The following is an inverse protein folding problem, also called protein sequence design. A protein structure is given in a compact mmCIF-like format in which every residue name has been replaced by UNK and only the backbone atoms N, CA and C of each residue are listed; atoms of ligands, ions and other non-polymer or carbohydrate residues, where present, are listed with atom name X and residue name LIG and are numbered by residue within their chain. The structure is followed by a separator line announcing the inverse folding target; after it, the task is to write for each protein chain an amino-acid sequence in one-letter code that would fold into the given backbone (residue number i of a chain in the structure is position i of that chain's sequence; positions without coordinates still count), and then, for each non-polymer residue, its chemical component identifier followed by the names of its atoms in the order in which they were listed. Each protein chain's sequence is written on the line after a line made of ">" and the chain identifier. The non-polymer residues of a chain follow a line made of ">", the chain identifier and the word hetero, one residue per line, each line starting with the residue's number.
data_IF_803079631365
#
_entry.id   IF_803079631365
#
_cell.length_a   1.000
_cell.length_b   1.000
_cell.length_c   1.000
_cell.angle_alpha   90.00
_cell.angle_beta   90.00
_cell.angle_gamma   90.00
#
_symmetry.space_group_name_H-M   'P 1'
#
loop_
_entity.id
_entity.type
_entity.pdbx_description
1 polymer ?
#
# COMPACT_ATOMS: atom_id res chain seq x y z
N UNK A 1 2.15 -6.98 -8.30
CA UNK A 1 0.44 -7.78 -8.12
C UNK A 1 -0.83 -6.99 -8.32
N UNK A 2 -0.25 -5.83 -8.21
CA UNK A 2 -1.37 -4.95 -9.35
C UNK A 2 -0.95 -3.22 -9.04
N UNK A 3 -1.96 -2.45 -8.98
CA UNK A 3 -1.39 -0.99 -9.32
C UNK A 3 -1.53 -0.47 -7.61
N UNK A 4 -0.58 0.23 -7.47
CA UNK A 4 -0.60 1.43 -6.65
C UNK A 4 -0.75 2.58 -6.59
N UNK A 5 -1.59 3.64 -6.36
CA UNK A 5 -1.48 5.19 -6.51
C UNK A 5 -1.00 5.62 -5.06
N UNK A 6 -1.08 6.90 -4.88
CA UNK A 6 -0.51 7.73 -3.97
C UNK A 6 -1.92 8.68 -3.97
N UNK A 7 -2.46 9.23 -2.90
CA UNK A 7 -3.25 10.33 -2.90
C UNK A 7 -2.67 11.39 -2.52
N UNK A 8 -1.06 11.57 -2.60
CA UNK A 8 -0.39 12.81 -2.69
C UNK A 8 0.73 12.78 -3.70
N UNK A 9 0.48 13.65 -4.44
CA UNK A 9 1.52 14.70 -4.96
C UNK A 9 2.96 13.84 -5.37
N UNK A 10 3.53 14.98 -3.66
CA UNK A 10 4.39 14.77 -3.20
C UNK A 10 5.22 13.83 -3.11
N UNK A 11 4.34 12.91 -1.96
CA UNK A 11 5.15 11.42 -2.52
C UNK A 11 5.32 10.82 -3.40
N UNK A 12 4.58 10.72 -4.30
CA UNK A 12 4.50 9.90 -5.75
C UNK A 12 5.85 10.45 -6.49
N UNK A 13 5.83 11.93 -6.05
CA UNK A 13 7.20 12.55 -6.81
C UNK A 13 8.48 11.81 -5.90
N UNK A 14 8.42 11.91 -4.84
CA UNK A 14 9.84 11.33 -3.92
C UNK A 14 9.79 10.02 -4.23
N UNK A 15 8.87 9.48 -4.39
CA UNK A 15 8.90 7.82 -5.02
C UNK A 15 9.66 7.89 -6.18
N UNK A 16 8.98 8.57 -7.02
CA UNK A 16 9.76 8.71 -8.42
C UNK A 16 11.31 8.89 -8.76
N UNK A 17 11.65 10.13 -7.62
CA UNK A 17 12.91 10.51 -7.67
C UNK A 17 13.64 9.27 -6.74
N UNK A 18 13.14 8.16 -6.14
CA UNK A 18 14.37 7.57 -5.28
C UNK A 18 14.57 6.74 -6.24
N UNK A 19 13.52 6.42 -7.34
CA UNK A 19 13.59 5.13 -8.26
C UNK A 19 14.25 5.85 -8.90
N UNK A 20 14.56 7.01 -9.57
CA UNK A 20 14.95 7.41 -10.88
C UNK A 20 16.79 7.26 -10.22
N UNK A 21 17.53 7.60 -9.11
CA UNK A 21 18.26 7.65 -8.71
C UNK A 21 18.82 6.08 -8.72
N UNK A 22 17.74 5.15 -8.18
CA UNK A 22 18.35 3.65 -7.94
C UNK A 22 18.32 2.98 -9.33
N UNK A 23 17.55 2.95 -9.93
CA UNK A 23 17.12 2.49 -11.36
C UNK A 23 17.79 3.23 -12.73
N UNK A 24 18.10 4.97 -12.49
CA UNK A 24 18.14 5.33 -13.88
C UNK A 24 17.04 6.07 -14.64
N UNK A 25 17.31 7.14 -15.35
CA UNK A 25 16.35 7.91 -15.66
C UNK A 25 15.69 8.88 -15.39
N UNK A 26 13.99 9.39 -15.95
CA UNK A 26 14.10 10.54 -15.68
C UNK A 26 13.16 10.01 -14.54
N UNK A 27 12.67 11.31 -13.46
CA UNK A 27 11.06 10.83 -12.17
C UNK A 27 9.69 11.56 -13.15
N UNK A 28 8.92 10.68 -13.31
CA UNK A 28 7.49 11.23 -13.85
C UNK A 28 6.41 10.52 -13.48
N UNK A 29 5.36 11.39 -12.60
CA UNK A 29 4.29 11.32 -12.30
C UNK A 29 3.12 11.31 -13.33
N UNK A 30 2.30 10.03 -13.18
CA UNK A 30 0.98 9.97 -14.12
C UNK A 30 -0.13 10.48 -12.82
N UNK A 31 -0.95 11.21 -13.36
CA UNK A 31 -1.72 11.83 -12.51
C UNK A 31 -3.53 10.61 -13.13
N UNK A 32 -4.29 10.31 -12.45
CA UNK A 32 -5.49 9.36 -12.35
C UNK A 32 -6.48 10.05 -11.78
N UNK A 33 -7.73 9.78 -12.55
CA UNK A 33 -9.05 10.22 -11.59
C UNK A 33 -9.88 9.35 -11.23
N UNK A 34 -10.46 9.36 -10.28
CA UNK A 34 -11.46 7.96 -9.80
C UNK A 34 -12.52 8.43 -9.19
N UNK A 35 -13.68 7.87 -9.61
CA UNK A 35 -14.93 8.11 -8.95
C UNK A 35 -15.03 6.88 -7.61
N UNK A 36 -15.01 8.39 -6.04
CA UNK A 36 -14.59 7.75 -4.79
C UNK A 36 -15.69 7.21 -4.35
N UNK A 37 -17.36 7.08 -5.31
CA UNK A 37 -18.89 6.74 -4.63
C UNK A 37 -18.56 5.18 -5.17
N UNK A 38 -17.74 4.78 -6.24
CA UNK A 38 -17.68 3.26 -6.58
C UNK A 38 -17.21 2.57 -5.22
N UNK A 39 -16.55 3.17 -4.25
CA UNK A 39 -16.13 2.49 -3.25
C UNK A 39 -17.30 2.06 -2.03
N UNK A 40 -18.57 2.88 -1.98
CA UNK A 40 -19.44 2.48 -1.43
C UNK A 40 -20.13 1.72 -2.19
N UNK A 41 -20.37 1.62 -3.46
CA UNK A 41 -21.41 1.54 -4.36
C UNK A 41 -21.72 -0.36 -4.14
N UNK A 42 -21.11 -1.05 -3.57
CA UNK A 42 -21.15 -1.92 -3.45
C UNK A 42 -20.78 -3.17 -4.82
N UNK A 43 -20.66 -2.79 -5.72
CA UNK A 43 -20.08 -3.76 -6.80
C UNK A 43 -18.85 -3.87 -7.00
N UNK A 44 -17.69 -3.10 -5.67
CA UNK A 44 -16.51 -3.67 -5.84
C UNK A 44 -16.07 -4.31 -4.24
N UNK A 45 -14.69 -5.02 -4.50
CA UNK A 45 -14.55 -5.53 -2.95
C UNK A 45 -13.47 -5.07 -2.41
N UNK A 46 -14.21 -3.81 -1.72
CA UNK A 46 -13.24 -2.63 -1.02
C UNK A 46 -12.38 -3.09 0.43
N UNK A 47 -11.33 -2.65 0.74
CA UNK A 47 -10.58 -3.07 2.10
C UNK A 47 -10.43 -1.62 2.62
N UNK A 48 -10.69 -1.18 3.96
CA UNK A 48 -9.88 0.19 4.08
C UNK A 48 -9.22 -0.26 5.46
N UNK A 49 -7.87 0.58 5.20
CA UNK A 49 -7.53 0.63 6.72
C UNK A 49 -6.80 1.58 6.81
N UNK A 50 -7.41 2.35 8.39
CA UNK A 50 -7.16 3.48 8.67
C UNK A 50 -6.37 4.19 9.80
N UNK A 51 -5.52 2.84 10.06
CA UNK A 51 -3.82 2.71 11.04
C UNK A 51 -3.26 2.09 10.54
N UNK A 52 -2.17 2.42 11.41
CA UNK A 52 -1.25 0.64 11.68
C UNK A 52 -1.63 -0.09 12.56
N UNK A 53 -3.16 -0.70 12.14
CA UNK A 53 -3.81 -1.84 13.38
C UNK A 53 -2.87 -2.98 13.21
N UNK A 54 -3.29 -3.83 13.91
CA UNK A 54 -3.47 -5.34 13.96
C UNK A 54 -4.01 -5.92 12.82
N UNK A 55 -4.86 -5.76 12.55
CA UNK A 55 -5.42 -6.26 10.80
C UNK A 55 -4.71 -5.64 9.90
N UNK A 56 -4.27 -4.33 9.83
CA UNK A 56 -3.33 -3.91 8.54
C UNK A 56 -2.33 -4.25 8.88
N UNK A 57 -1.32 -4.70 9.82
CA UNK A 57 -0.08 -5.53 10.46
C UNK A 57 -0.78 -7.10 9.46
N UNK A 58 -1.23 -7.86 10.25
CA UNK A 58 -1.51 -9.34 9.41
C UNK A 58 -1.59 -9.30 8.11
N UNK A 59 -2.48 -8.42 7.69
CA UNK A 59 -2.83 -8.25 5.96
C UNK A 59 -1.37 -8.02 5.02
N UNK A 60 -0.54 -7.25 5.49
CA UNK A 60 0.57 -6.74 4.95
C UNK A 60 2.08 -8.38 5.31
N UNK A 61 1.48 -8.60 6.47
CA UNK A 61 2.24 -9.98 6.81
C UNK A 61 2.17 -10.96 5.69
N UNK A 62 0.65 -11.27 5.35
CA UNK A 62 0.56 -12.54 4.44
C UNK A 62 0.88 -11.84 2.98
N UNK A 63 0.55 -10.70 2.98
CA UNK A 63 0.55 -10.10 1.49
C UNK A 63 2.60 -10.71 1.01
N UNK A 64 3.26 -10.17 2.42
CA UNK A 64 4.54 -10.40 2.05
C UNK A 64 4.79 -11.77 2.03
N UNK A 65 4.68 -12.68 2.84
CA UNK A 65 4.62 -14.32 3.09
C UNK A 65 4.29 -14.86 1.64
N UNK A 66 3.81 -13.86 0.87
CA UNK A 66 3.01 -14.48 -0.63
C UNK A 66 3.85 -14.56 -1.79
N UNK A 67 4.34 -15.66 -2.14
CA UNK A 67 5.39 -15.83 -3.08
C UNK A 67 4.74 -16.01 -4.67
N UNK A 68 3.63 -16.11 -4.61
CA UNK A 68 2.78 -16.38 -5.68
C UNK A 68 2.28 -14.99 -6.48
N UNK A 69 2.15 -15.33 -8.23
CA UNK A 69 2.18 -14.52 -8.97
C UNK A 69 0.48 -13.48 -8.60
N UNK A 70 -0.37 -14.33 -8.23
CA UNK A 70 -1.85 -13.94 -7.76
C UNK A 70 -1.60 -13.78 -6.52
N UNK A 71 -2.39 -12.42 -6.15
CA UNK A 71 -3.16 -12.11 -4.63
C UNK A 71 -3.74 -12.94 -3.94
N UNK A 72 -3.34 -13.13 -2.89
CA UNK A 72 -3.69 -14.33 -1.35
C UNK A 72 -5.40 -13.95 -1.19
N UNK A 73 -5.94 -12.36 -1.82
CA UNK A 73 -7.25 -11.68 -1.39
C UNK A 73 -8.15 -11.60 -2.60
N UNK A 74 -9.13 -11.56 -2.44
CA UNK A 74 -10.18 -11.30 -3.56
C UNK A 74 -10.35 -9.43 -3.48
N UNK A 75 -9.99 -8.77 -2.84
CA UNK A 75 -10.30 -7.75 -2.79
C UNK A 75 -9.95 -6.51 -4.30
N UNK A 76 -10.84 -5.77 -4.59
CA UNK A 76 -10.62 -4.98 -6.13
C UNK A 76 -9.83 -4.20 -6.07
N UNK A 77 -9.88 -3.22 -4.46
CA UNK A 77 -9.54 -2.14 -3.97
C UNK A 77 -9.00 -2.09 -2.31
N UNK A 78 -7.64 -1.76 -1.96
CA UNK A 78 -7.49 -1.36 -0.98
C UNK A 78 -6.86 -0.22 -0.71
N UNK A 79 -7.68 0.29 0.86
CA UNK A 79 -6.67 1.89 0.78
C UNK A 79 -5.94 1.67 2.47
N UNK A 80 -5.13 2.23 2.40
CA UNK A 80 -4.09 1.99 3.56
C UNK A 80 -2.77 2.54 4.20
N UNK A 81 -2.37 2.53 4.96
CA UNK A 81 -1.31 3.39 5.48
C UNK A 81 0.06 2.41 4.68
N UNK A 82 0.82 3.34 3.98
CA UNK A 82 2.30 2.74 3.43
C UNK A 82 3.21 2.43 4.16
N UNK A 83 3.63 0.77 4.11
CA UNK A 83 5.07 0.32 4.80
C UNK A 83 6.23 1.45 4.35
N UNK A 84 6.37 2.48 4.84
CA UNK A 84 7.72 3.25 4.85
C UNK A 84 8.75 2.71 5.16
N UNK A 85 10.42 3.16 4.82
CA UNK A 85 11.09 2.62 5.08
C UNK A 85 11.13 2.27 6.61
N UNK A 86 10.81 3.11 7.81
CA UNK A 86 10.77 2.78 9.29
C UNK A 86 9.82 1.42 9.49
N UNK A 87 8.37 1.56 8.88
CA UNK A 87 8.11 0.36 8.97
C UNK A 87 8.28 -1.17 8.37
N UNK A 88 9.14 -1.20 7.02
CA UNK A 88 9.78 -1.35 6.53
C UNK A 88 10.92 -2.25 7.42
N UNK A 89 11.42 -1.64 8.31
CA UNK A 89 12.61 -2.51 8.94
C UNK A 89 11.67 -3.33 10.31
N UNK A 90 10.68 -2.51 10.68
CA UNK A 90 9.99 -3.21 12.20
C UNK A 90 9.34 -4.86 11.22
N UNK A 91 9.10 -4.73 9.99
CA UNK A 91 8.65 -5.79 9.26
C UNK A 91 8.92 -6.74 9.24
N UNK A 92 10.47 -6.46 8.57
CA UNK A 92 11.32 -7.34 8.74
C UNK A 92 11.97 -8.04 10.20
N UNK A 93 12.33 -7.33 10.97
CA UNK A 93 12.76 -7.37 12.67
C UNK A 93 11.73 -8.91 13.32
N UNK A 94 10.55 -8.47 12.77
CA UNK A 94 9.61 -8.90 12.91
C UNK A 94 9.57 -10.43 12.76
N UNK A 95 9.78 -10.73 10.74
CA UNK A 95 9.81 -11.88 10.26
C UNK A 95 10.92 -12.50 10.59
N UNK A 96 12.24 -12.03 10.99
CA UNK A 96 12.93 -12.65 11.20
C UNK A 96 13.26 -13.17 12.47
N UNK A 97 12.38 -12.69 13.09
CA UNK A 97 12.42 -13.60 14.66
C UNK A 97 13.11 -12.08 15.56
N UNK A 98 13.60 -11.09 15.00
CA UNK A 98 14.00 -10.17 16.13
C UNK A 98 13.26 -9.52 17.27
N UNK A 99 12.12 -9.55 17.00
CA UNK A 99 11.13 -8.77 17.98
C UNK A 99 9.82 -9.82 18.17
N UNK A 100 8.99 -9.78 19.29
CA UNK A 100 7.68 -10.42 19.01
C UNK A 100 6.38 -9.65 18.13
N UNK A 101 5.59 -9.74 18.05
CA UNK A 101 3.98 -9.69 17.84
C UNK A 101 3.39 -8.34 18.46
N UNK A 102 3.53 -8.20 19.72
CA UNK A 102 3.62 -7.37 20.56
C UNK A 102 4.51 -6.05 20.23
N UNK A 103 5.56 -6.48 20.52
CA UNK A 103 6.59 -5.35 20.16
C UNK A 103 6.70 -4.72 18.67
N UNK A 104 6.52 -5.39 17.88
CA UNK A 104 6.52 -4.96 17.02
C UNK A 104 4.49 -4.26 16.18
N UNK A 105 3.53 -4.46 17.54
CA UNK A 105 2.49 -3.85 17.07
C UNK A 105 2.75 -2.28 17.90
N UNK A 106 3.40 -2.34 19.17
CA UNK A 106 3.71 -0.95 20.34
C UNK A 106 5.05 -0.05 18.63
N UNK A 107 5.44 -0.25 18.26
CA UNK A 107 5.93 0.12 17.78
C UNK A 107 5.51 0.95 16.24
N UNK A 108 4.64 0.12 15.40
CA UNK A 108 3.85 1.11 14.81
C UNK A 108 2.71 1.79 15.73
N UNK A 109 2.40 1.85 16.63
CA UNK A 109 1.48 2.97 17.10
C UNK A 109 2.80 3.87 17.36
N UNK A 110 3.82 4.23 17.20
CA UNK A 110 4.68 5.15 17.60
C UNK A 110 4.87 5.74 15.88
N UNK A 111 4.58 5.26 15.58
CA UNK A 111 4.71 5.73 13.78
C UNK A 111 4.03 7.29 13.78
N UNK A 112 4.62 8.19 12.96
CA UNK A 112 4.06 9.43 13.18
C UNK A 112 4.10 9.85 11.14
N UNK A 113 3.18 11.15 11.31
CA UNK A 113 3.52 11.52 9.48
C UNK A 113 3.35 9.94 8.38
N UNK A 114 2.29 9.67 8.47
CA UNK A 114 1.12 8.76 8.25
C UNK A 114 0.88 8.63 6.57
N UNK A 115 1.26 8.32 5.57
CA UNK A 115 0.69 8.61 4.48
C UNK A 115 0.12 7.04 4.05
N UNK A 116 -0.62 7.54 2.91
CA UNK A 116 -2.08 6.11 2.44
C UNK A 116 -1.57 6.10 0.80
N UNK A 117 -2.23 4.95 0.66
CA UNK A 117 -1.76 4.15 -0.67
C UNK A 117 -3.32 3.40 -1.05
N UNK A 118 -3.58 3.68 -2.30
CA UNK A 118 -4.65 2.74 -2.64
C UNK A 118 -3.89 1.55 -4.02
N UNK A 119 -4.32 0.29 -3.23
CA UNK A 119 -3.70 -0.59 -4.37
C UNK A 119 -5.52 -0.93 -5.60
N UNK A 120 -4.96 -1.50 -6.10
CA UNK A 120 -6.18 -1.59 -7.43
C UNK A 120 -5.32 -2.90 -7.68
N UNK A 121 -6.18 -4.06 -7.40
CA UNK A 121 -5.69 -5.80 -7.47
C UNK A 121 -6.55 -6.49 -8.46
N UNK A 122 -7.41 -5.71 -9.45
CA UNK A 122 -8.22 -6.42 -10.16
C UNK A 122 -8.23 -5.37 -11.98
N UNK A 123 -8.23 -6.24 -12.63
CA UNK A 123 -8.82 -5.44 -13.91
C UNK A 123 -9.84 -4.56 -14.05
N UNK A 124 -10.70 -5.42 -13.08
CA UNK A 124 -12.24 -4.46 -13.32
C UNK A 124 -11.88 -2.88 -12.65
N UNK A 125 -10.81 -3.24 -11.63
CA UNK A 125 -10.88 -2.09 -10.76
C UNK A 125 -9.92 -0.97 -11.50
N UNK A 126 -8.91 -1.63 -12.05
CA UNK A 126 -8.20 -0.56 -13.14
C UNK A 126 -8.28 -0.07 -14.21
N UNK A 127 -9.57 -0.35 -14.86
CA UNK A 127 -10.47 0.04 -15.65
C UNK A 127 -11.20 1.08 -15.03
N UNK A 128 -11.36 1.46 -14.28
CA UNK A 128 -12.18 2.81 -13.51
C UNK A 128 -11.49 3.93 -13.34
N UNK A 129 -10.30 3.69 -13.29
CA UNK A 129 -9.02 4.61 -13.52
C UNK A 129 -9.38 5.41 -14.98
N UNK A 130 -9.49 6.83 -14.91
CA UNK A 130 -8.57 7.72 -15.82
C UNK A 130 -7.46 8.74 -15.55
N UNK A 131 -7.05 8.50 -16.65
CA UNK A 131 -5.49 9.23 -16.51
C UNK A 131 -5.59 10.63 -16.95
N UNK A 132 -5.49 11.20 -16.62
CA UNK A 132 -5.57 12.77 -16.64
C UNK A 132 -4.46 13.51 -17.82
#
# INVERSE_FOLDING_TARGET
>A
KGFYLSDSESQAYDFAVFKSIQLGGTPIVHSFKFDESMLSSGTLNYLCFQKYSREWANFVLANRRNTQKENIHAHDIVYGPIANDKVGVQIRNFMEGNIDFDTFLKKLAFMKSITFQYFFGTQRAIDLLEKI
#
